data_IF_726933332442
#
_entry.id   IF_726933332442
#
_cell.length_a   1.000
_cell.length_b   1.000
_cell.length_c   1.000
_cell.angle_alpha   90.00
_cell.angle_beta   90.00
_cell.angle_gamma   90.00
#
_symmetry.space_group_name_H-M   'P 1'
#
loop_
_entity.id
_entity.type
_entity.pdbx_description
1 polymer ?
#
# COMPACT_ATOMS: atom_id res chain seq x y z
N UNK A 1 38.42 6.89 -31.01
CA UNK A 1 37.56 5.02 -30.64
C UNK A 1 37.41 4.97 -29.22
N UNK A 2 36.50 6.32 -29.07
CA UNK A 2 36.27 6.47 -27.60
C UNK A 2 34.68 6.52 -27.78
N UNK A 3 33.39 6.48 -28.89
CA UNK A 3 32.25 7.08 -28.34
C UNK A 3 31.24 5.96 -28.30
N UNK A 4 31.48 4.67 -28.73
CA UNK A 4 31.06 3.50 -28.56
C UNK A 4 31.09 3.11 -27.00
N UNK A 5 32.13 3.32 -26.18
CA UNK A 5 32.15 3.28 -24.57
C UNK A 5 31.31 4.21 -23.29
N UNK A 6 31.01 5.43 -23.81
CA UNK A 6 30.11 6.11 -23.23
C UNK A 6 28.46 5.97 -23.71
N UNK A 7 28.41 5.58 -24.73
CA UNK A 7 26.60 5.08 -25.02
C UNK A 7 26.35 3.70 -24.40
N UNK A 8 27.02 2.39 -23.76
CA UNK A 8 26.91 1.66 -23.39
C UNK A 8 27.25 2.14 -22.10
N UNK A 9 27.89 2.95 -21.14
CA UNK A 9 27.88 3.80 -19.95
C UNK A 9 26.84 4.24 -19.37
N UNK A 10 25.92 4.90 -20.20
CA UNK A 10 24.46 5.82 -20.28
C UNK A 10 23.76 4.61 -20.55
N UNK A 11 23.47 3.63 -21.56
CA UNK A 11 22.35 2.59 -21.24
C UNK A 11 22.16 1.82 -19.94
N UNK A 12 23.87 1.34 -19.56
CA UNK A 12 23.85 0.75 -18.04
C UNK A 12 23.55 1.41 -17.21
N UNK A 13 23.55 3.17 -16.86
CA UNK A 13 23.32 4.12 -15.61
C UNK A 13 21.57 4.13 -16.20
N UNK A 14 21.09 4.41 -17.42
CA UNK A 14 19.35 4.18 -17.44
C UNK A 14 19.13 3.29 -16.74
N UNK A 15 19.32 1.72 -17.23
CA UNK A 15 18.86 0.59 -16.73
C UNK A 15 18.69 0.60 -15.50
N UNK A 16 20.29 1.42 -14.52
CA UNK A 16 20.22 0.94 -13.49
C UNK A 16 19.31 1.71 -12.46
N UNK A 17 19.03 2.74 -13.13
CA UNK A 17 17.99 3.79 -12.40
C UNK A 17 16.23 3.28 -13.06
N UNK A 18 16.28 2.87 -13.32
CA UNK A 18 14.80 2.18 -13.60
C UNK A 18 14.48 1.27 -12.71
N UNK A 19 15.62 0.17 -12.74
CA UNK A 19 15.79 -0.69 -11.66
C UNK A 19 15.03 -0.26 -10.18
N UNK A 20 15.71 0.68 -9.71
CA UNK A 20 15.55 1.53 -8.18
C UNK A 20 14.40 1.80 -8.31
N UNK A 21 13.79 2.61 -8.92
CA UNK A 21 11.97 3.15 -8.90
C UNK A 21 11.00 1.62 -8.93
N UNK A 22 11.19 0.90 -8.76
CA UNK A 22 10.46 -0.69 -8.78
C UNK A 22 10.94 -1.09 -7.61
N UNK A 23 11.76 -0.44 -6.48
CA UNK A 23 11.69 -0.87 -5.28
C UNK A 23 11.11 0.07 -4.10
N UNK A 24 11.32 0.70 -4.26
CA UNK A 24 11.09 1.91 -3.47
C UNK A 24 8.98 1.86 -3.12
N UNK A 25 8.39 1.39 -4.20
CA UNK A 25 6.96 1.59 -4.20
C UNK A 25 5.85 0.27 -3.50
N UNK A 26 6.69 -0.32 -3.26
CA UNK A 26 6.12 -1.43 -1.83
C UNK A 26 5.50 -0.98 -0.76
N UNK A 27 4.68 -0.64 -0.22
CA UNK A 27 3.89 -0.03 0.78
C UNK A 27 3.51 -0.95 1.64
N UNK A 28 4.84 -0.90 2.43
CA UNK A 28 4.54 -3.00 2.90
C UNK A 28 3.94 -3.04 3.99
N UNK A 29 3.68 -4.45 4.09
CA UNK A 29 3.08 -4.79 5.22
C UNK A 29 3.64 -4.26 6.86
N UNK A 30 2.58 -4.07 7.61
CA UNK A 30 3.79 -3.93 9.25
C UNK A 30 4.54 -2.72 9.23
N UNK A 31 4.40 -1.99 8.10
CA UNK A 31 4.66 -0.16 8.11
C UNK A 31 4.01 0.98 9.45
N UNK A 32 3.11 0.54 9.62
CA UNK A 32 2.02 1.01 11.25
C UNK A 32 2.42 0.79 12.17
N UNK A 33 2.57 1.51 13.38
CA UNK A 33 2.52 1.34 14.63
C UNK A 33 1.18 1.37 14.81
N UNK A 34 0.48 0.48 16.00
CA UNK A 34 -1.44 0.67 16.62
C UNK A 34 -1.74 1.68 16.77
N UNK A 35 -0.98 2.83 17.09
CA UNK A 35 -1.17 4.30 17.62
C UNK A 35 -1.77 4.97 16.42
N UNK A 36 -1.13 4.71 14.77
CA UNK A 36 -0.99 5.42 14.11
C UNK A 36 -2.50 4.62 12.95
N UNK A 37 -3.14 3.70 13.41
CA UNK A 37 -4.17 2.82 12.63
C UNK A 37 -5.08 3.73 12.98
N UNK A 38 -5.75 4.89 13.58
CA UNK A 38 -6.77 5.97 13.55
C UNK A 38 -6.97 7.10 12.77
N UNK A 39 -5.78 7.62 12.87
CA UNK A 39 -5.83 8.40 11.52
C UNK A 39 -5.66 8.08 9.93
N UNK A 40 -4.34 7.01 9.93
CA UNK A 40 -5.28 6.11 8.81
C UNK A 40 -6.32 5.44 8.15
N UNK A 41 -7.22 5.19 9.42
CA UNK A 41 -8.38 4.91 9.10
C UNK A 41 -9.25 6.02 8.89
N UNK A 42 -9.01 7.70 9.39
CA UNK A 42 -9.71 8.37 9.14
C UNK A 42 -9.83 8.99 7.81
N UNK A 43 -8.09 8.97 7.26
CA UNK A 43 -7.67 9.28 5.97
C UNK A 43 -9.18 8.40 4.74
N UNK A 44 -8.79 7.05 4.78
CA UNK A 44 -9.48 6.24 4.40
C UNK A 44 -10.49 5.82 4.02
N UNK A 45 -11.69 6.30 5.27
CA UNK A 45 -13.04 6.67 5.51
C UNK A 45 -13.36 7.91 5.36
N UNK A 46 -12.47 8.54 5.09
CA UNK A 46 -12.87 10.29 4.96
C UNK A 46 -14.19 10.86 3.30
N UNK A 47 -14.05 9.70 2.80
CA UNK A 47 -14.92 10.05 0.99
C UNK A 47 -16.34 9.07 1.42
N UNK A 48 -16.34 7.86 1.98
CA UNK A 48 -17.46 6.95 2.36
C UNK A 48 -18.66 7.60 3.17
N UNK A 49 -19.87 7.87 3.00
CA UNK A 49 -21.03 7.76 3.48
C UNK A 49 -21.26 7.15 5.17
N UNK A 50 -20.96 5.87 5.05
CA UNK A 50 -20.70 4.83 5.93
C UNK A 50 -19.53 5.22 7.10
N UNK A 51 -19.25 6.02 7.49
CA UNK A 51 -18.18 6.90 8.14
C UNK A 51 -17.97 5.75 9.07
N UNK A 52 -18.83 5.29 10.48
CA UNK A 52 -19.12 4.96 11.81
C UNK A 52 -18.70 2.92 11.00
N UNK A 53 -19.13 2.36 10.20
CA UNK A 53 -19.01 1.31 10.00
C UNK A 53 -17.70 0.88 9.14
N UNK A 54 -17.26 2.07 8.28
CA UNK A 54 -15.82 1.97 7.90
C UNK A 54 -14.62 1.96 8.94
N UNK A 55 -14.42 3.10 9.74
CA UNK A 55 -14.06 3.49 10.50
C UNK A 55 -13.79 2.36 11.68
N UNK A 56 -14.50 1.24 11.87
CA UNK A 56 -14.37 0.23 13.06
C UNK A 56 -13.73 -0.89 12.23
N UNK A 57 -13.99 -1.39 11.04
CA UNK A 57 -13.56 -2.53 10.51
C UNK A 57 -12.28 -2.17 10.02
N UNK A 58 -11.90 -0.99 9.37
CA UNK A 58 -10.91 -0.49 9.12
C UNK A 58 -9.58 -0.75 10.45
N UNK A 59 -10.45 0.02 11.63
CA UNK A 59 -9.68 -0.52 13.23
C UNK A 59 -8.98 -1.76 13.23
N UNK A 60 -10.26 -2.47 12.82
CA UNK A 60 -9.85 -4.09 13.06
C UNK A 60 -9.03 -4.69 12.53
N UNK A 61 -9.14 -4.27 11.28
CA UNK A 61 -7.87 -4.59 9.91
C UNK A 61 -6.66 -4.25 10.55
N UNK A 62 -6.59 -2.83 10.56
CA UNK A 62 -5.21 -2.29 10.77
C UNK A 62 -5.03 -2.73 12.26
N UNK A 63 -5.06 -2.86 13.07
CA UNK A 63 -4.88 -3.61 14.02
C UNK A 63 -3.94 -4.71 14.77
N UNK A 64 -4.92 -6.20 13.08
CA UNK A 64 -4.39 -7.07 12.83
C UNK A 64 -3.37 -7.08 12.30
N UNK A 65 -3.10 -6.25 10.58
CA UNK A 65 -2.48 -6.34 9.74
C UNK A 65 -1.49 -4.96 10.18
N UNK A 66 -1.15 -4.35 10.90
CA UNK A 66 -0.92 -3.46 10.96
C UNK A 66 -0.08 -2.51 9.28
N UNK A 67 -1.50 -2.35 8.83
CA UNK A 67 -1.13 -1.78 7.62
C UNK A 67 -2.55 -1.43 6.73
N UNK A 68 -2.56 -0.14 6.28
CA UNK A 68 -3.60 0.57 6.09
C UNK A 68 -3.36 1.01 4.29
N UNK A 69 -4.04 0.27 2.99
CA UNK A 69 -3.52 0.85 1.72
C UNK A 69 -3.85 2.26 1.80
N UNK A 70 -3.39 2.39 0.22
CA UNK A 70 -3.38 4.09 0.38
C UNK A 70 -4.46 4.17 -0.82
N UNK A 71 -4.79 5.88 -0.48
CA UNK A 71 -6.05 6.56 -1.19
C UNK A 71 -7.15 6.50 0.10
N UNK A 72 -8.92 6.10 -0.56
CA UNK A 72 -9.75 6.39 0.15
C UNK A 72 -10.45 5.40 -0.44
N UNK A 73 -10.38 4.61 -1.53
CA UNK A 73 -10.90 3.37 -2.26
C UNK A 73 -9.57 2.49 -2.81
N UNK A 74 -9.76 1.38 -3.31
CA UNK A 74 -8.66 0.16 -4.24
C UNK A 74 -7.70 0.36 -3.41
N UNK A 75 -6.54 -0.06 -3.87
CA UNK A 75 -5.25 -0.38 -3.41
C UNK A 75 -4.84 -1.79 -2.62
N UNK A 76 -5.66 -2.33 -2.49
CA UNK A 76 -5.50 -3.63 -1.09
C UNK A 76 -4.53 -4.00 -1.77
N UNK A 77 -3.55 -4.25 -2.73
CA UNK A 77 -2.63 -5.22 -2.82
C UNK A 77 -1.49 -4.98 -2.13
N UNK A 78 -1.60 -3.49 -1.98
CA UNK A 78 -0.70 -2.91 -1.19
C UNK A 78 -0.44 -3.60 -0.08
N UNK A 79 -1.71 -3.98 0.53
CA UNK A 79 -1.37 -4.62 2.04
C UNK A 79 -2.43 -5.80 2.24
N UNK A 80 -1.63 -7.35 1.63
CA UNK A 80 -1.92 -8.38 1.90
C UNK A 80 -3.00 -8.87 2.59
N UNK A 81 -2.14 -8.80 3.76
CA UNK A 81 -3.15 -9.19 4.88
C UNK A 81 -4.68 -8.31 5.19
N UNK A 82 -4.52 -7.20 5.25
CA UNK A 82 -5.55 -5.85 4.73
C UNK A 82 -6.52 -7.08 4.06
N UNK A 83 -6.08 -7.25 2.63
CA UNK A 83 -6.43 -7.58 1.63
C UNK A 83 -7.35 -8.97 1.69
N UNK A 84 -6.82 -10.30 2.31
CA UNK A 84 -7.08 -10.93 2.60
C UNK A 84 -8.38 -11.50 3.68
N UNK A 85 -9.01 -10.37 4.54
CA UNK A 85 -9.51 -10.39 5.41
C UNK A 85 -10.88 -11.08 4.80
N UNK A 86 -11.89 -11.86 4.77
CA UNK A 86 -12.76 -12.29 4.52
C UNK A 86 -13.52 -12.52 5.75
N UNK A 87 -15.07 -12.08 5.32
CA UNK A 87 -16.17 -12.23 6.25
C UNK A 87 -16.54 -14.21 5.69
N UNK A 88 -16.95 -14.39 6.82
CA UNK A 88 -17.84 -16.53 6.60
C UNK A 88 -18.45 -16.46 5.27
N UNK A 89 -18.77 -15.55 4.36
CA UNK A 89 -19.34 -15.60 3.32
C UNK A 89 -18.49 -15.20 2.17
N UNK A 90 -17.58 -14.97 2.57
CA UNK A 90 -16.42 -14.87 1.21
C UNK A 90 -16.59 -13.57 0.39
N UNK A 91 -17.14 -12.80 1.05
CA UNK A 91 -16.57 -11.05 1.05
C UNK A 91 -15.66 -10.19 1.74
N UNK A 92 -15.18 -9.35 1.06
CA UNK A 92 -14.28 -8.57 2.20
C UNK A 92 -14.92 -7.97 2.87
N UNK A 93 -13.65 -7.76 3.89
CA UNK A 93 -14.38 -7.27 5.15
C UNK A 93 -13.68 -5.98 5.72
N UNK A 94 -12.46 -5.64 5.27
CA UNK A 94 -11.69 -4.55 5.42
C UNK A 94 -12.62 -3.61 4.31
N UNK A 95 -12.79 -2.64 4.77
CA UNK A 95 -13.13 -1.52 3.64
C UNK A 95 -12.11 -1.60 2.44
#
# INVERSE_FOLDING_TARGET
>A
MAKFSWLNYAFILFFAMAFVTQLVSAGGEGSLHPGECGNACDYRCSKTQHKKPCLFFCNKCCQKCLCVPSGTYGHKEECPCYNKWMTKRGTPKCP
#
